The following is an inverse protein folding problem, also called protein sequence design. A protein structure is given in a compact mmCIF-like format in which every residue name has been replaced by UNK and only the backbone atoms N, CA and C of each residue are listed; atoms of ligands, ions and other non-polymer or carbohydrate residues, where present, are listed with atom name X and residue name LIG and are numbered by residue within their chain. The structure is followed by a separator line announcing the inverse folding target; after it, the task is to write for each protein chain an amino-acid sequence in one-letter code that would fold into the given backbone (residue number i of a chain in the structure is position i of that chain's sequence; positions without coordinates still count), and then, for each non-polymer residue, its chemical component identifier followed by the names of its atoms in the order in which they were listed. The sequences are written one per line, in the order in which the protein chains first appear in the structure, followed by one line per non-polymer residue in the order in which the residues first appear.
data_IF_913171787977
#
_entry.id   IF_913171787977
#
_cell.length_a   1.000
_cell.length_b   1.000
_cell.length_c   1.000
_cell.angle_alpha   90.00
_cell.angle_beta   90.00
_cell.angle_gamma   90.00
#
_symmetry.space_group_name_H-M   'P 1'
#
loop_
_entity.id
_entity.type
_entity.pdbx_description
1 polymer ?
#
# COMPACT_ATOMS: atom_id res chain seq x y z
N UNK A 1 9.52 -2.40 -5.37
CA UNK A 1 10.24 -3.53 -5.71
C UNK A 1 10.93 -4.50 -5.17
N UNK A 2 10.14 -5.87 -5.29
CA UNK A 2 10.91 -6.34 -4.58
C UNK A 2 12.20 -6.51 -3.97
N UNK A 3 12.80 -6.52 -2.67
CA UNK A 3 14.36 -6.50 -2.66
C UNK A 3 14.78 -7.98 -2.77
N UNK A 4 14.39 -9.23 -3.31
CA UNK A 4 14.93 -10.45 -3.40
C UNK A 4 14.91 -11.10 -4.78
N UNK A 5 14.09 -10.77 -5.42
CA UNK A 5 13.93 -10.85 -6.74
C UNK A 5 13.85 -9.80 -7.93
N UNK A 6 14.18 -9.59 -8.81
CA UNK A 6 14.28 -8.55 -9.98
C UNK A 6 12.95 -7.77 -10.36
N UNK A 7 11.77 -8.43 -9.40
CA UNK A 7 10.57 -8.27 -9.66
C UNK A 7 9.62 -6.88 -8.85
N UNK A 8 8.79 -6.50 -9.72
CA UNK A 8 8.29 -5.24 -9.18
C UNK A 8 6.65 -5.15 -9.33
N UNK A 9 6.06 -4.59 -8.84
CA UNK A 9 4.21 -4.06 -9.02
C UNK A 9 3.90 -2.70 -9.00
N UNK A 10 2.86 -2.54 -10.18
CA UNK A 10 2.14 -1.30 -10.44
C UNK A 10 1.23 -1.25 -10.09
N UNK A 11 0.32 -0.41 -9.31
CA UNK A 11 -0.88 -0.27 -9.45
C UNK A 11 -1.21 0.90 -10.48
N UNK A 12 -2.34 0.88 -10.91
CA UNK A 12 -2.71 1.69 -12.03
C UNK A 12 -4.32 1.86 -11.73
N UNK A 13 -4.84 3.56 -12.44
CA UNK A 13 -5.97 3.99 -12.91
C UNK A 13 -6.90 3.70 -13.73
N UNK A 14 -6.26 1.96 -14.26
CA UNK A 14 -7.32 1.23 -15.26
C UNK A 14 -8.16 -0.29 -14.07
N UNK A 15 -7.55 0.19 -13.26
CA UNK A 15 -8.01 -0.35 -12.08
C UNK A 15 -7.35 -1.86 -12.24
N UNK A 16 -5.59 -1.67 -12.43
CA UNK A 16 -5.42 -3.41 -12.39
C UNK A 16 -3.94 -3.35 -11.56
N UNK A 17 -3.61 -4.35 -10.88
CA UNK A 17 -2.10 -4.42 -10.37
C UNK A 17 -1.73 -5.64 -11.79
N UNK A 18 -0.34 -5.23 -11.55
CA UNK A 18 0.64 -5.78 -12.51
C UNK A 18 2.07 -6.11 -12.00
N UNK A 19 2.48 -7.36 -12.16
CA UNK A 19 3.49 -7.95 -11.88
C UNK A 19 4.32 -8.00 -12.71
N UNK A 20 5.39 -7.59 -12.53
CA UNK A 20 6.64 -7.35 -13.87
C UNK A 20 7.97 -8.17 -13.18
N UNK A 21 8.61 -8.55 -14.04
CA UNK A 21 9.89 -8.70 -13.85
C UNK A 21 11.38 -8.42 -14.78
N UNK A 22 11.96 -7.93 -14.47
CA UNK A 22 12.97 -6.94 -15.01
C UNK A 22 13.95 -7.85 -16.50
N UNK A 23 13.98 -9.21 -15.52
CA UNK A 23 14.65 -9.79 -16.86
C UNK A 23 13.85 -9.76 -17.93
N UNK A 24 12.27 -10.01 -17.93
CA UNK A 24 11.28 -9.74 -19.11
C UNK A 24 10.47 -8.88 -19.75
N UNK A 25 10.35 -8.78 -20.78
CA UNK A 25 9.84 -7.19 -21.56
C UNK A 25 8.42 -7.86 -21.39
N UNK A 26 7.63 -8.93 -20.54
CA UNK A 26 5.95 -8.65 -20.98
C UNK A 26 5.88 -9.01 -19.28
N UNK A 27 4.55 -8.48 -18.99
CA UNK A 27 3.89 -8.64 -17.88
C UNK A 27 3.42 -10.09 -17.24
N UNK A 28 3.94 -10.31 -16.25
CA UNK A 28 3.70 -11.60 -15.87
C UNK A 28 2.89 -12.01 -15.06
N UNK A 29 1.85 -11.18 -14.52
CA UNK A 29 0.79 -11.03 -14.22
C UNK A 29 -0.14 -10.11 -14.41
N UNK A 30 -1.24 -10.41 -14.11
CA UNK A 30 -2.09 -9.36 -14.42
C UNK A 30 -3.34 -9.30 -13.09
N UNK A 31 -4.26 -8.30 -12.49
CA UNK A 31 -4.96 -8.68 -11.64
C UNK A 31 -5.78 -7.32 -11.92
N UNK A 32 -7.01 -7.61 -12.15
CA UNK A 32 -8.00 -7.36 -12.50
C UNK A 32 -9.01 -7.02 -10.97
N UNK A 33 -9.36 -5.27 -10.22
CA UNK A 33 -10.13 -4.55 -9.33
C UNK A 33 -10.81 -3.70 -9.41
N UNK A 34 -12.09 -3.48 -8.53
CA UNK A 34 -12.74 -2.73 -8.72
C UNK A 34 -12.51 -1.67 -8.52
N UNK A 35 -11.60 -0.97 -7.55
CA UNK A 35 -10.99 0.58 -8.09
C UNK A 35 -9.67 0.87 -8.15
N UNK A 36 -9.19 1.92 -7.96
CA UNK A 36 -7.82 2.57 -7.85
C UNK A 36 -7.39 1.74 -6.96
N UNK A 37 -5.97 0.45 -7.45
CA UNK A 37 -5.13 0.22 -6.47
C UNK A 37 -3.97 1.48 -6.27
N UNK A 38 -3.58 1.06 -4.57
CA UNK A 38 -2.64 1.01 -3.81
C UNK A 38 -1.86 -0.19 -3.86
N UNK A 39 -0.78 -0.36 -3.71
CA UNK A 39 -0.04 -1.95 -3.42
C UNK A 39 1.36 -1.66 -3.11
N UNK A 40 1.98 -3.06 -2.38
CA UNK A 40 3.36 -3.09 -1.70
C UNK A 40 3.40 -4.06 -1.78
N UNK A 41 5.28 -5.08 -2.18
CA UNK A 41 5.59 -5.90 -1.67
C UNK A 41 5.71 -5.97 0.33
N UNK A 42 5.71 -7.08 0.33
CA UNK A 42 6.28 -7.42 1.38
C UNK A 42 8.15 -7.41 1.32
N UNK A 43 8.73 -7.51 2.39
CA UNK A 43 10.26 -7.74 2.43
C UNK A 43 11.29 -9.02 2.02
N UNK A 44 10.19 -9.96 1.83
CA UNK A 44 10.48 -11.04 1.34
C UNK A 44 10.32 -11.10 -0.02
N UNK A 45 9.48 -10.40 -0.47
CA UNK A 45 8.80 -10.36 -1.76
C UNK A 45 7.77 -11.39 -2.15
N UNK A 46 7.42 -12.55 -1.02
CA UNK A 46 6.49 -13.61 -1.49
C UNK A 46 5.06 -13.32 -0.95
N UNK A 47 4.58 -11.97 -0.43
CA UNK A 47 3.78 -11.45 -0.35
C UNK A 47 3.59 -9.98 -0.65
N UNK A 48 2.21 -9.65 -1.91
CA UNK A 48 2.37 -8.18 -1.64
C UNK A 48 0.70 -8.38 -0.62
N UNK A 49 0.70 -6.52 -0.46
CA UNK A 49 -0.80 -6.28 -0.15
C UNK A 49 -1.17 -5.00 -1.02
N UNK A 50 -2.61 -5.06 -1.21
CA UNK A 50 -3.44 -4.49 -2.39
C UNK A 50 -4.20 -3.69 -0.99
N UNK A 51 -4.31 -2.34 -1.62
CA UNK A 51 -5.29 -1.20 -1.01
C UNK A 51 -6.18 -1.19 -2.14
N UNK A 52 -7.82 -1.55 -1.79
CA UNK A 52 -8.73 -1.21 -2.86
C UNK A 52 -10.09 -0.33 -2.00
N UNK A 53 -10.25 0.57 -3.28
CA UNK A 53 -11.64 1.46 -3.00
C UNK A 53 -11.26 2.19 -1.47
N UNK A 54 -10.23 2.92 -1.12
CA UNK A 54 -10.10 3.72 0.24
C UNK A 54 -10.32 2.40 1.35
N UNK A 55 -10.85 1.39 1.17
CA UNK A 55 -11.60 0.57 2.36
C UNK A 55 -11.11 -0.90 2.69
N UNK A 56 -10.10 -1.41 1.75
CA UNK A 56 -9.84 -2.78 2.07
C UNK A 56 -7.86 -2.58 1.69
N UNK A 57 -8.02 -3.69 3.24
CA UNK A 57 -6.60 -4.44 2.69
C UNK A 57 -6.95 -5.08 2.53
N UNK A 58 -5.96 -6.30 1.21
CA UNK A 58 -6.26 -7.49 1.00
C UNK A 58 -4.55 -7.92 0.63
N UNK A 59 -3.99 -8.74 1.22
CA UNK A 59 -2.66 -9.74 1.42
C UNK A 59 -3.54 -10.96 0.14
N UNK A 60 -2.04 -11.24 -0.74
CA UNK A 60 -2.03 -11.92 -1.69
C UNK A 60 -0.68 -13.01 -1.66
N UNK A 61 -0.73 -14.19 -2.07
CA UNK A 61 0.84 -14.93 -2.06
C UNK A 61 0.93 -14.67 -3.69
N UNK A 62 2.16 -13.70 -3.61
CA UNK A 62 2.70 -13.61 -5.65
C UNK A 62 2.25 -14.60 -5.98
N UNK A 63 2.94 -16.04 -5.45
CA UNK A 63 2.79 -17.27 -6.56
C UNK A 63 1.59 -18.02 -6.59
N UNK A 64 0.05 -17.55 -6.11
CA UNK A 64 -0.97 -17.95 -6.46
C UNK A 64 -1.94 -16.83 -5.88
N UNK A 65 -1.60 -15.65 -6.56
CA UNK A 65 -2.54 -14.53 -6.20
C UNK A 65 -3.79 -14.48 -7.59
N UNK A 66 -4.05 -15.26 -8.05
CA UNK A 66 -5.42 -15.50 -9.25
C UNK A 66 -6.25 -16.75 -8.26
N UNK A 67 -5.74 -17.43 -7.22
CA UNK A 67 -6.78 -18.11 -6.33
C UNK A 67 -6.99 -16.81 -5.34
N UNK A 68 -7.16 -15.55 -5.33
CA UNK A 68 -8.21 -14.83 -4.82
C UNK A 68 -6.89 -14.18 -2.91
N UNK A 69 -7.18 -13.16 -2.50
CA UNK A 69 -6.44 -13.17 -1.07
C UNK A 69 -6.33 -14.01 -0.39
N UNK A 70 -5.84 -14.04 0.63
CA UNK A 70 -5.50 -15.17 1.71
C UNK A 70 -5.60 -14.72 2.91
N UNK A 71 -5.95 -12.58 2.69
CA UNK A 71 -6.59 -11.98 4.12
C UNK A 71 -6.82 -10.88 3.55
N UNK A 72 -8.14 -10.23 4.23
CA UNK A 72 -9.28 -9.16 3.76
C UNK A 72 -9.11 -8.56 5.34
N UNK A 73 -8.48 -7.28 5.09
CA UNK A 73 -8.63 -6.49 6.38
C UNK A 73 -9.90 -4.93 5.69
N UNK A 74 -10.73 -5.15 6.46
CA UNK A 74 -11.84 -3.69 6.43
C UNK A 74 -11.25 -2.67 7.18
N UNK A 75 -11.26 -1.62 6.65
CA UNK A 75 -10.54 0.30 7.43
C UNK A 75 -11.98 1.06 7.19
N UNK A 76 -12.16 0.99 8.70
CA UNK A 76 -13.42 1.89 8.85
C UNK A 76 -12.92 3.27 9.15
N UNK A 77 -13.18 4.55 8.08
CA UNK A 77 -12.54 5.67 8.40
C UNK A 77 -13.75 6.72 8.97
N UNK A 78 -14.12 7.43 9.86
CA UNK A 78 -14.75 8.31 9.81
C UNK A 78 -14.81 9.74 9.28
N UNK A 79 -14.40 9.52 8.10
CA UNK A 79 -14.13 10.71 7.19
C UNK A 79 -13.74 10.14 5.45
N UNK A 80 -14.54 10.64 4.80
CA UNK A 80 -14.43 9.84 3.33
C UNK A 80 -12.48 10.75 2.98
N UNK A 81 -11.70 9.49 2.39
CA UNK A 81 -10.14 9.63 1.77
C UNK A 81 -9.80 8.57 0.72
N UNK A 82 -8.86 8.93 -0.12
CA UNK A 82 -8.18 8.38 -1.02
C UNK A 82 -6.91 7.75 -0.54
N UNK A 83 -6.59 6.74 -0.59
CA UNK A 83 -5.94 6.04 -0.25
C UNK A 83 -4.25 6.10 -1.38
N UNK A 84 -3.28 6.88 -0.60
CA UNK A 84 -2.56 7.37 -2.01
C UNK A 84 -1.27 6.72 -1.73
N UNK A 85 -0.88 5.72 -0.35
CA UNK A 85 -0.19 4.25 -0.79
C UNK A 85 -0.05 3.63 0.07
N UNK A 86 0.80 2.10 0.06
CA UNK A 86 0.84 0.92 1.37
C UNK A 86 2.43 0.95 1.14
N UNK A 87 2.45 0.72 1.90
CA UNK A 87 3.91 0.45 2.52
C UNK A 87 3.99 -0.64 3.55
N UNK A 88 5.04 -2.46 3.31
CA UNK A 88 4.96 -2.88 4.65
C UNK A 88 6.63 -1.89 5.08
N UNK A 89 6.71 -2.61 6.68
CA UNK A 89 7.81 -2.18 7.06
C UNK A 89 8.84 -3.23 7.19
N UNK A 90 10.11 -2.47 6.86
CA UNK A 90 11.21 -3.67 6.50
C UNK A 90 11.21 -5.02 7.51
N UNK A 91 10.47 -5.66 8.36
CA UNK A 91 10.42 -6.23 9.25
C UNK A 91 9.28 -7.00 8.83
N UNK A 92 8.31 -6.19 8.08
CA UNK A 92 7.24 -7.49 7.25
C UNK A 92 5.89 -7.12 8.19
N UNK A 93 6.02 -6.98 9.49
CA UNK A 93 4.84 -7.02 10.53
C UNK A 93 3.33 -5.98 10.23
N UNK A 94 4.28 -4.67 9.60
CA UNK A 94 3.32 -3.60 9.40
C UNK A 94 2.99 -2.84 8.37
N UNK A 95 1.88 -2.65 7.90
CA UNK A 95 1.82 -2.01 6.55
C UNK A 95 1.28 -0.42 7.01
N UNK A 96 2.04 0.88 6.84
CA UNK A 96 1.60 2.11 6.37
C UNK A 96 0.47 2.33 5.42
N UNK A 97 -0.70 3.20 5.40
CA UNK A 97 -1.57 3.56 4.87
C UNK A 97 -1.68 5.02 4.56
N UNK A 98 -1.18 5.58 3.87
CA UNK A 98 -1.22 6.88 3.45
C UNK A 98 -2.15 7.50 2.76
N UNK A 99 -2.58 8.45 3.09
CA UNK A 99 -3.91 9.04 2.61
C UNK A 99 -4.03 10.61 2.28
N UNK A 100 -5.03 11.12 1.09
CA UNK A 100 -4.94 12.58 1.23
C UNK A 100 -5.65 12.47 1.95
N UNK A 101 -5.99 12.51 3.10
CA UNK A 101 -6.99 13.09 4.20
C UNK A 101 -5.92 13.87 5.58
N UNK A 102 -6.53 14.23 6.48
CA UNK A 102 -5.99 14.23 7.58
C UNK A 102 -5.05 13.60 8.33
N UNK A 103 -4.82 12.32 8.09
CA UNK A 103 -4.17 11.27 8.86
C UNK A 103 -3.68 10.45 7.85
N UNK A 104 -2.44 9.56 8.68
CA UNK A 104 -2.08 8.25 7.83
C UNK A 104 -2.11 7.17 8.89
N UNK A 105 -2.45 5.57 8.54
CA UNK A 105 -2.79 4.27 9.99
C UNK A 105 -1.42 3.42 9.44
N UNK A 106 -0.87 2.93 10.86
CA UNK A 106 -0.44 2.04 10.85
C UNK A 106 -1.09 0.63 11.48
N UNK A 107 -1.00 -0.16 10.65
CA UNK A 107 -1.94 -1.01 11.15
C UNK A 107 -0.70 -2.75 11.00
N UNK A 108 -1.18 -3.61 11.55
CA UNK A 108 -0.59 -5.31 11.76
C UNK A 108 -1.06 -5.89 10.47
N UNK A 109 -0.13 -5.88 10.00
CA UNK A 109 -0.02 -7.00 8.65
C UNK A 109 -0.53 -7.90 8.60
N UNK A 110 -1.27 -8.87 9.35
CA UNK A 110 -0.95 -10.41 9.56
C UNK A 110 -2.83 -10.09 9.63
N UNK A 111 -2.87 -9.18 11.07
CA UNK A 111 -4.57 -9.29 11.70
C UNK A 111 -5.23 -8.16 11.02
N UNK A 112 -4.50 -7.08 10.65
CA UNK A 112 -5.58 -5.88 10.27
C UNK A 112 -6.20 -4.68 10.81
N UNK A 113 -5.30 -4.85 12.99
CA UNK A 113 -5.64 -4.43 13.89
C UNK A 113 -4.68 -3.14 13.41
N UNK A 114 -5.62 -1.80 13.50
CA UNK A 114 -5.01 -0.57 13.68
C UNK A 114 -3.93 -0.44 15.11
N UNK A 115 -2.47 -0.05 14.62
CA UNK A 115 -1.90 0.07 15.85
C UNK A 115 -1.89 1.68 16.03
N UNK A 116 -1.78 2.35 15.59
CA UNK A 116 -1.54 4.06 15.53
C UNK A 116 -2.37 4.68 14.05
N UNK A 117 -2.88 5.57 14.71
CA UNK A 117 -3.46 6.79 13.25
C UNK A 117 -2.42 8.15 14.13
N UNK A 118 -1.94 8.53 12.68
CA UNK A 118 -1.13 9.48 12.76
C UNK A 118 -1.79 10.83 12.07
N UNK A 119 -2.65 11.51 13.19
CA UNK A 119 -3.08 12.74 12.86
C UNK A 119 -2.87 14.18 13.09
N UNK A 120 -3.69 15.48 12.85
CA UNK A 120 -3.45 16.66 13.53
C UNK A 120 -3.11 17.50 12.50
N UNK A 121 -2.93 17.24 11.52
CA UNK A 121 -2.35 18.23 10.32
C UNK A 121 -3.39 18.64 9.40
N UNK A 122 -3.78 20.02 9.11
CA UNK A 122 -4.47 20.78 8.34
C UNK A 122 -4.80 20.43 6.97
N UNK A 123 -5.45 19.22 6.25
CA UNK A 123 -5.09 18.98 5.15
C UNK A 123 -6.37 19.49 4.25
N UNK A 124 -6.45 20.46 4.37
CA UNK A 124 -7.85 21.62 3.67
C UNK A 124 -7.75 21.04 1.83
N UNK A 125 -6.39 21.06 1.54
CA UNK A 125 -6.55 20.96 0.27
C UNK A 125 -6.33 19.53 -0.41
N UNK A 126 -6.51 18.83 0.17
CA UNK A 126 -6.22 16.98 0.08
C UNK A 126 -5.62 17.08 -0.58
N UNK A 127 -4.00 17.22 0.35
CA UNK A 127 -2.75 17.10 -0.66
C UNK A 127 -2.66 15.62 -0.42
N UNK A 128 -1.52 15.19 -1.53
CA UNK A 128 -1.34 13.87 -1.32
C UNK A 128 -0.31 13.48 -0.64
N UNK A 129 0.02 12.90 0.69
CA UNK A 129 0.62 12.58 1.49
C UNK A 129 1.66 11.59 0.87
N UNK A 130 2.74 11.60 1.33
CA UNK A 130 3.69 10.48 0.92
C UNK A 130 4.21 9.95 2.53
N UNK A 131 4.25 9.22 2.99
CA UNK A 131 5.21 8.38 4.13
C UNK A 131 6.32 7.26 3.86
N UNK A 132 6.86 7.06 4.81
CA UNK A 132 8.06 5.91 4.88
C UNK A 132 8.88 5.56 6.17
N UNK A 133 8.69 4.28 6.18
CA UNK A 133 9.13 4.23 7.43
C UNK A 133 11.10 4.42 7.52
N UNK A 134 11.32 5.03 8.16
CA UNK A 134 13.26 4.30 8.47
C UNK A 134 13.60 2.89 7.89
N UNK A 135 15.01 3.07 7.46
CA UNK A 135 15.29 1.83 7.26
C UNK A 135 15.19 0.53 8.43
N UNK A 136 15.88 0.64 9.83
CA UNK A 136 15.09 -0.04 11.45
C UNK A 136 13.38 0.11 11.63
N UNK A 137 12.53 0.22 10.58
CA UNK A 137 11.32 0.17 11.24
C UNK A 137 10.87 1.07 12.12
N UNK A 138 11.89 2.03 13.24
CA UNK A 138 11.81 2.43 14.17
C UNK A 138 10.70 3.49 13.97
N UNK A 139 10.52 4.29 13.18
CA UNK A 139 10.08 5.65 12.85
C UNK A 139 9.55 5.66 11.51
N UNK A 140 8.76 6.66 11.47
CA UNK A 140 7.92 6.90 9.97
C UNK A 140 8.31 8.50 9.85
N UNK A 141 9.03 8.39 8.96
CA UNK A 141 8.72 9.89 7.98
C UNK A 141 7.43 10.22 7.02
N UNK A 142 7.01 11.39 7.26
CA UNK A 142 5.41 12.01 6.67
C UNK A 142 6.18 13.19 5.89
N UNK A 143 5.55 13.17 4.61
CA UNK A 143 6.12 14.70 3.92
C UNK A 143 5.00 15.24 3.05
N UNK A 144 4.25 16.19 2.94
CA UNK A 144 3.17 17.16 2.54
C UNK A 144 4.23 17.55 1.08
N UNK A 145 3.74 17.04 -0.06
CA UNK A 145 4.35 17.60 -1.09
C UNK A 145 3.00 18.93 -1.77
N UNK A 146 3.75 19.76 -1.35
CA UNK A 146 3.23 20.94 -1.76
C UNK A 146 3.89 21.50 -3.47
N UNK A 147 3.42 20.90 -4.50
CA UNK A 147 4.08 21.87 -5.74
C UNK A 147 3.49 22.95 -5.81
N UNK A 148 4.62 23.52 -5.81
CA UNK A 148 4.81 25.66 -5.99
C UNK A 148 5.00 25.55 -7.37
N UNK A 149 3.75 25.91 -8.42
CA UNK A 149 3.50 26.37 -9.76
C UNK A 149 3.89 27.42 -9.51
#
# INVERSE_FOLDING_TARGET
MSPVDDTFISGSLDKTIRLWDLRSPNCQGLMHLQGKPVCSFDPEGLIFAAGVNSEMVKLYDLRSFDKGPFATFKMQYDRTCEWTGLKFSNDGKLILISTNGSFIRLIDAFKGVVMHTFGGYANSKAVTLEASFTPDSQFIMIGLLVAHH
#
